data_IF_665059642811
#
_entry.id   IF_665059642811
#
_cell.length_a   1.000
_cell.length_b   1.000
_cell.length_c   1.000
_cell.angle_alpha   90.00
_cell.angle_beta   90.00
_cell.angle_gamma   90.00
#
_symmetry.space_group_name_H-M   'P 1'
#
loop_
_entity.id
_entity.type
_entity.pdbx_description
1 polymer ?
#
# COMPACT_ATOMS: atom_id res chain seq x y z
N UNK A 1 9.68 -7.98 35.35
CA UNK A 1 9.47 -6.65 34.83
C UNK A 1 8.62 -6.03 34.03
N UNK A 2 8.31 -5.41 33.85
CA UNK A 2 7.17 -4.49 32.86
C UNK A 2 7.46 -3.05 32.42
N UNK A 3 7.13 -2.92 31.31
CA UNK A 3 7.47 -1.43 30.59
C UNK A 3 5.94 -1.44 30.03
N UNK A 4 5.03 -0.36 30.90
CA UNK A 4 3.50 -0.10 30.67
C UNK A 4 3.62 0.91 29.57
N UNK A 5 4.69 1.65 29.70
CA UNK A 5 4.77 2.46 28.22
C UNK A 5 5.81 2.15 27.39
N UNK A 6 5.75 0.79 26.62
CA UNK A 6 6.30 0.51 25.59
C UNK A 6 5.44 0.33 24.56
N UNK A 7 5.63 1.62 23.51
CA UNK A 7 5.07 1.74 22.37
C UNK A 7 5.64 1.31 21.22
N UNK A 8 5.07 0.91 20.26
CA UNK A 8 5.42 0.59 18.82
C UNK A 8 4.44 1.79 17.71
N UNK A 9 5.77 1.53 16.44
CA UNK A 9 4.71 2.58 15.59
C UNK A 9 4.04 1.47 14.71
N UNK A 10 2.93 1.97 14.20
CA UNK A 10 1.81 1.30 12.86
C UNK A 10 2.17 2.18 11.82
N UNK A 11 2.84 2.25 10.97
CA UNK A 11 2.67 2.97 9.91
C UNK A 11 3.07 4.60 10.58
N UNK A 12 1.93 5.50 10.63
CA UNK A 12 1.69 7.07 11.02
C UNK A 12 1.21 6.98 12.53
N UNK A 13 1.34 5.97 12.84
CA UNK A 13 0.61 5.67 14.51
C UNK A 13 1.05 5.27 15.13
N UNK A 14 0.85 5.13 16.60
CA UNK A 14 1.57 4.57 17.45
C UNK A 14 0.94 4.26 18.77
N UNK A 15 0.94 3.16 19.50
CA UNK A 15 0.20 2.18 20.13
C UNK A 15 1.02 1.08 21.31
N UNK A 16 0.72 2.35 22.12
CA UNK A 16 1.10 1.96 23.68
C UNK A 16 0.83 0.61 23.94
N UNK A 17 0.69 -0.25 24.28
CA UNK A 17 0.44 -1.52 24.57
C UNK A 17 1.14 -2.74 26.15
N UNK A 18 2.23 -2.09 26.10
CA UNK A 18 3.36 -2.54 27.63
C UNK A 18 3.67 -3.53 26.81
N UNK A 19 5.06 -4.08 27.43
CA UNK A 19 5.59 -4.97 27.74
C UNK A 19 5.97 -5.81 28.87
N UNK A 20 5.48 -7.29 29.36
CA UNK A 20 6.43 -7.65 30.32
C UNK A 20 6.80 -8.80 30.46
N UNK A 21 8.50 -9.12 30.86
CA UNK A 21 9.03 -10.14 31.03
C UNK A 21 9.07 -10.87 32.58
N UNK A 22 9.33 -11.99 32.01
CA UNK A 22 9.87 -13.04 33.15
C UNK A 22 11.51 -12.67 33.26
N UNK A 23 11.98 -12.47 34.48
CA UNK A 23 13.01 -12.01 35.02
C UNK A 23 13.69 -13.47 35.44
N UNK A 24 15.20 -13.85 35.77
CA UNK A 24 15.60 -14.76 36.48
C UNK A 24 16.37 -14.36 37.70
N UNK A 25 17.16 -14.50 38.49
CA UNK A 25 17.57 -14.50 39.69
C UNK A 25 18.82 -13.25 39.25
N UNK A 26 19.48 -13.29 38.16
CA UNK A 26 20.44 -12.63 38.00
C UNK A 26 20.18 -11.55 36.78
N UNK A 27 18.63 -11.12 36.73
CA UNK A 27 18.01 -10.28 35.73
C UNK A 27 17.55 -10.47 34.95
N UNK A 28 17.60 -11.79 34.32
CA UNK A 28 17.63 -12.22 32.68
C UNK A 28 16.44 -12.54 32.35
N UNK A 29 16.38 -12.23 31.22
CA UNK A 29 14.87 -12.09 30.65
C UNK A 29 14.62 -13.49 29.88
N UNK A 30 13.58 -13.98 30.64
CA UNK A 30 13.67 -15.66 30.24
C UNK A 30 12.49 -16.08 29.43
N UNK A 31 11.01 -15.20 29.61
CA UNK A 31 9.93 -15.01 28.76
C UNK A 31 9.22 -13.47 28.72
N UNK A 32 8.96 -13.22 27.76
CA UNK A 32 8.47 -11.69 27.59
C UNK A 32 6.97 -12.17 27.42
N UNK A 33 6.39 -11.70 28.00
CA UNK A 33 4.43 -11.30 27.69
C UNK A 33 4.11 -9.95 27.11
N UNK A 34 4.16 -9.97 25.72
CA UNK A 34 3.45 -8.83 25.29
C UNK A 34 2.12 -9.13 24.67
N UNK A 35 0.48 -9.64 25.56
CA UNK A 35 -0.48 -10.32 25.06
C UNK A 35 -1.57 -9.56 23.26
N UNK A 36 -1.41 -7.96 23.93
CA UNK A 36 -1.68 -6.54 23.34
C UNK A 36 -0.89 -6.14 22.45
N UNK A 37 0.11 -6.80 21.88
CA UNK A 37 1.21 -6.53 21.24
C UNK A 37 0.62 -6.73 19.60
N UNK A 38 -0.05 -5.33 19.02
CA UNK A 38 -1.15 -5.20 17.82
C UNK A 38 -0.32 -5.43 16.73
N UNK A 39 -0.35 -6.07 15.98
CA UNK A 39 -0.11 -6.42 14.45
C UNK A 39 -0.45 -5.41 13.59
N UNK A 40 0.30 -4.44 13.62
CA UNK A 40 0.36 -3.36 12.50
C UNK A 40 -0.44 -3.69 11.16
N UNK A 41 -1.14 -4.53 11.37
CA UNK A 41 -2.07 -4.99 9.66
C UNK A 41 -2.92 -3.87 9.13
N UNK A 42 -2.66 -3.37 8.37
CA UNK A 42 -3.32 -2.03 7.63
C UNK A 42 -4.15 -3.03 5.97
N UNK A 43 -5.49 -3.21 6.38
CA UNK A 43 -5.91 -4.30 5.62
C UNK A 43 -6.76 -3.03 4.60
N UNK A 44 -5.85 -3.17 3.52
CA UNK A 44 -7.12 -2.11 2.38
C UNK A 44 -6.71 -2.54 1.42
N UNK A 45 -7.83 -2.28 0.23
CA UNK A 45 -8.21 -2.45 -1.06
C UNK A 45 -7.79 -1.23 -1.78
N UNK A 46 -7.01 -0.74 -2.55
CA UNK A 46 -7.06 0.39 -3.73
C UNK A 46 -7.03 0.38 -4.97
N UNK A 47 -7.66 0.81 -5.59
CA UNK A 47 -7.45 0.47 -6.92
C UNK A 47 -7.90 2.25 -7.77
N UNK A 48 -6.68 2.63 -8.30
CA UNK A 48 -6.14 3.43 -8.92
C UNK A 48 -6.82 3.77 -10.08
N UNK A 49 -7.64 5.09 -10.95
CA UNK A 49 -7.83 4.89 -12.13
C UNK A 49 -7.02 6.36 -12.58
N UNK A 50 -6.36 5.66 -13.36
CA UNK A 50 -5.59 6.56 -14.48
C UNK A 50 -6.69 6.72 -15.66
N UNK A 51 -6.14 8.30 -15.97
CA UNK A 51 -6.71 9.08 -17.09
C UNK A 51 -5.41 8.58 -18.33
N UNK A 52 -5.83 7.75 -18.78
CA UNK A 52 -4.63 8.08 -20.02
C UNK A 52 -5.33 8.74 -21.42
N UNK A 53 -6.13 9.41 -21.74
CA UNK A 53 -6.20 10.32 -22.68
C UNK A 53 -5.13 11.22 -23.49
N UNK A 54 -5.16 11.40 -24.82
CA UNK A 54 -4.37 12.59 -25.79
C UNK A 54 -4.31 13.92 -24.72
N UNK A 55 -5.36 14.76 -24.06
CA UNK A 55 -4.76 15.36 -22.90
C UNK A 55 -3.80 15.46 -21.74
N UNK A 56 -3.52 14.16 -21.37
CA UNK A 56 -2.54 13.84 -20.00
C UNK A 56 -1.36 13.55 -20.80
N UNK A 57 -0.73 14.33 -21.02
CA UNK A 57 1.12 14.43 -21.40
C UNK A 57 1.68 16.14 -20.42
N UNK A 58 2.79 16.13 -20.47
CA UNK A 58 3.78 14.29 -20.27
C UNK A 58 3.25 13.27 -19.49
N UNK A 59 3.18 12.01 -19.92
CA UNK A 59 2.62 10.81 -19.33
C UNK A 59 3.63 10.39 -18.13
N UNK A 60 4.82 10.89 -17.88
CA UNK A 60 6.18 10.45 -17.11
C UNK A 60 5.56 11.20 -16.16
N UNK A 61 5.17 11.73 -15.58
CA UNK A 61 3.97 12.64 -14.47
C UNK A 61 3.62 11.82 -13.80
N UNK A 62 2.26 11.06 -14.40
CA UNK A 62 1.93 10.40 -13.87
C UNK A 62 2.47 8.96 -13.65
N UNK A 63 3.39 8.46 -14.14
CA UNK A 63 4.11 7.67 -13.21
C UNK A 63 4.62 7.72 -11.97
N UNK A 64 5.34 9.18 -12.28
CA UNK A 64 6.17 9.51 -11.20
C UNK A 64 5.25 9.92 -9.91
N UNK A 65 3.75 9.95 -10.07
CA UNK A 65 3.03 10.39 -9.04
C UNK A 65 2.69 9.60 -8.51
N UNK A 66 2.27 8.03 -9.10
CA UNK A 66 1.97 7.01 -9.21
C UNK A 66 3.06 6.12 -8.39
N UNK A 67 4.12 6.11 -8.77
CA UNK A 67 5.50 5.47 -7.81
C UNK A 67 5.88 6.28 -6.38
N UNK A 68 5.45 7.65 -6.74
CA UNK A 68 5.52 8.63 -4.93
C UNK A 68 4.41 7.88 -4.02
N UNK A 69 3.69 8.06 -4.77
CA UNK A 69 2.21 7.34 -3.83
C UNK A 69 2.40 6.17 -3.02
N UNK A 70 2.54 4.65 -4.09
CA UNK A 70 2.91 3.49 -3.77
C UNK A 70 4.17 3.32 -2.99
N UNK A 71 4.83 4.13 -2.72
CA UNK A 71 6.46 3.44 -1.94
C UNK A 71 6.00 4.10 -0.59
N UNK A 72 4.93 4.80 -0.45
CA UNK A 72 4.43 5.02 1.18
C UNK A 72 3.79 3.84 1.57
N UNK A 73 3.30 3.02 0.52
CA UNK A 73 1.98 1.91 1.43
C UNK A 73 2.62 1.03 1.86
N UNK A 74 2.13 0.41 2.67
CA UNK A 74 2.73 -1.23 3.41
C UNK A 74 1.25 -2.03 2.71
N UNK A 75 2.39 -2.22 1.45
CA UNK A 75 1.96 -3.37 0.51
C UNK A 75 2.45 -4.91 1.03
N UNK A 76 1.36 -5.77 0.85
CA UNK A 76 2.03 -7.14 0.78
C UNK A 76 0.91 -7.99 1.22
N UNK A 77 1.48 -9.61 1.27
CA UNK A 77 0.15 -10.82 1.75
C UNK A 77 -0.51 -10.54 3.39
N UNK A 78 -1.48 -10.07 3.39
CA UNK A 78 -2.57 -9.50 4.19
C UNK A 78 -2.18 -8.00 4.64
N UNK A 79 -1.88 -6.95 4.36
CA UNK A 79 -1.94 -5.72 4.51
C UNK A 79 -2.52 -4.95 3.04
N UNK A 80 -2.11 -3.47 2.30
CA UNK A 80 -2.72 -3.62 1.70
C UNK A 80 -2.32 -3.75 0.27
N UNK A 81 -3.77 -4.24 -0.57
CA UNK A 81 -3.67 -4.75 -2.01
C UNK A 81 -3.85 -3.00 -2.60
N UNK A 82 -2.75 -3.34 -4.02
CA UNK A 82 -3.17 -2.46 -5.05
C UNK A 82 -3.33 -3.05 -6.16
N UNK A 83 -4.66 -2.44 -7.26
CA UNK A 83 -4.84 -2.44 -8.25
C UNK A 83 -4.85 -1.16 -9.24
N UNK A 84 -4.74 -1.14 -10.54
CA UNK A 84 -4.21 0.08 -11.13
C UNK A 84 -5.62 0.27 -12.82
N UNK A 85 -6.02 0.41 -13.09
CA UNK A 85 -7.37 0.63 -13.55
C UNK A 85 -6.50 1.99 -14.57
N UNK A 86 -6.40 2.12 -16.30
CA UNK A 86 -6.12 3.11 -17.17
C UNK A 86 -7.13 3.27 -17.94
N UNK A 87 -7.53 4.59 -18.40
CA UNK A 87 -8.80 4.46 -19.08
C UNK A 87 -8.52 5.99 -20.16
N UNK A 88 -9.56 5.80 -21.52
CA UNK A 88 -9.22 6.69 -22.75
C UNK A 88 -10.81 6.33 -23.11
N UNK A 89 -10.28 5.78 -24.44
CA UNK A 89 -11.38 5.36 -24.79
C UNK A 89 -12.11 3.85 -24.50
N UNK A 90 -11.41 3.40 -23.64
CA UNK A 90 -11.42 1.70 -23.06
C UNK A 90 -10.77 2.12 -21.96
N UNK A 91 -11.64 1.27 -20.92
CA UNK A 91 -10.72 0.64 -19.96
C UNK A 91 -9.71 -0.24 -19.49
N UNK A 92 -8.80 -0.48 -18.94
CA UNK A 92 -7.91 -1.68 -18.83
C UNK A 92 -7.41 -1.85 -17.72
N UNK A 93 -7.21 -2.75 -17.08
CA UNK A 93 -6.46 -3.31 -16.06
C UNK A 93 -5.45 -3.33 -16.07
N UNK A 94 -4.18 -1.96 -15.62
CA UNK A 94 -2.97 -2.71 -16.23
C UNK A 94 -2.72 -3.41 -15.10
N UNK A 95 -3.05 -3.86 -14.29
CA UNK A 95 -3.15 -5.04 -12.92
C UNK A 95 -4.43 -5.12 -11.96
N UNK A 96 -4.57 -6.14 -11.86
CA UNK A 96 -5.88 -6.36 -10.44
C UNK A 96 -5.16 -6.41 -9.11
N UNK A 97 -6.24 -6.40 -7.75
CA UNK A 97 -5.69 -6.42 -6.45
C UNK A 97 -5.14 -7.83 -6.71
N UNK A 98 -4.05 -7.96 -5.58
CA UNK A 98 -3.20 -9.43 -4.81
C UNK A 98 -2.47 -9.41 -6.19
N UNK A 99 -2.01 -8.76 -6.95
CA UNK A 99 -1.25 -9.06 -8.24
C UNK A 99 0.59 -8.98 -8.11
N UNK A 100 0.99 -8.05 -7.04
CA UNK A 100 1.97 -7.58 -6.40
C UNK A 100 1.77 -8.00 -5.11
N UNK A 101 3.12 -8.61 -4.77
CA UNK A 101 3.15 -8.72 -3.19
C UNK A 101 3.88 -8.08 -2.34
N UNK A 102 4.78 -6.91 -3.16
CA UNK A 102 5.91 -5.85 -1.95
C UNK A 102 5.71 -4.49 -2.89
N UNK A 103 5.86 -3.21 -2.31
CA UNK A 103 5.90 -1.75 -2.70
C UNK A 103 6.74 -1.98 -3.98
N UNK A 104 7.86 -2.36 -3.60
CA UNK A 104 9.04 -2.24 -4.91
C UNK A 104 8.57 -2.74 -6.13
N UNK A 105 7.57 -4.04 -6.20
CA UNK A 105 7.24 -5.04 -7.64
C UNK A 105 6.52 -3.92 -8.09
N UNK A 106 5.27 -2.90 -7.17
CA UNK A 106 4.41 -2.20 -7.71
C UNK A 106 4.61 -0.87 -8.04
N UNK A 107 6.07 -0.40 -7.32
CA UNK A 107 6.64 1.16 -8.19
C UNK A 107 7.31 0.86 -9.66
N UNK A 108 7.86 -0.51 -9.73
CA UNK A 108 8.41 -1.08 -10.87
C UNK A 108 7.18 -1.13 -12.04
N UNK A 109 6.22 -1.72 -11.82
CA UNK A 109 5.18 -1.99 -12.68
C UNK A 109 4.69 -0.32 -13.08
N UNK A 110 4.37 0.59 -11.50
CA UNK A 110 4.04 2.00 -12.34
C UNK A 110 5.22 2.39 -13.09
N UNK A 111 6.19 2.34 -13.13
CA UNK A 111 7.03 3.21 -14.07
C UNK A 111 7.01 2.63 -15.15
N UNK A 112 6.55 1.08 -15.21
CA UNK A 112 6.21 0.50 -17.07
C UNK A 112 5.06 0.52 -17.81
N UNK A 113 3.84 1.03 -16.93
CA UNK A 113 2.40 1.65 -17.42
C UNK A 113 2.81 2.55 -19.19
N UNK A 114 2.25 1.98 -20.09
CA UNK A 114 2.44 3.30 -20.89
C UNK A 114 1.13 3.63 -21.09
N UNK A 115 0.39 4.48 -21.56
CA UNK A 115 -0.34 5.62 -21.97
C UNK A 115 -1.60 4.90 -22.84
N UNK A 116 -2.22 5.12 -22.92
CA UNK A 116 -3.26 3.86 -23.63
C UNK A 116 -3.48 4.97 -25.02
N UNK A 117 -3.24 6.29 -24.92
CA UNK A 117 -3.76 6.96 -26.15
C UNK A 117 -5.40 6.88 -26.79
N UNK A 118 -5.96 7.90 -27.27
CA UNK A 118 -7.09 7.70 -27.46
C UNK A 118 -8.18 8.82 -28.01
N UNK A 119 -8.55 8.98 -28.54
CA UNK A 119 -9.84 10.18 -29.08
C UNK A 119 -10.91 10.86 -27.68
N UNK A 120 -11.02 9.67 -26.96
CA UNK A 120 -11.75 10.37 -25.76
C UNK A 120 -11.58 9.76 -24.33
N UNK A 121 -12.33 10.44 -23.15
CA UNK A 121 -12.13 10.41 -22.27
C UNK A 121 -13.35 10.33 -21.15
N UNK A 122 -13.43 8.61 -21.05
CA UNK A 122 -14.77 8.28 -20.55
C UNK A 122 -14.93 7.75 -19.30
N UNK A 123 -14.54 8.73 -18.36
CA UNK A 123 -14.29 8.27 -16.51
C UNK A 123 -15.41 7.65 -15.89
N UNK A 124 -16.43 8.60 -16.14
CA UNK A 124 -17.61 7.50 -16.27
C UNK A 124 -17.93 6.23 -16.31
N UNK A 125 -17.66 5.48 -17.58
CA UNK A 125 -17.49 4.38 -17.63
C UNK A 125 -16.38 3.75 -16.96
N UNK A 126 -15.19 4.31 -16.83
CA UNK A 126 -14.08 3.96 -16.00
C UNK A 126 -14.56 3.46 -14.16
N UNK A 127 -15.19 4.57 -14.00
CA UNK A 127 -16.09 3.91 -12.79
C UNK A 127 -16.71 2.87 -12.11
N UNK A 128 -17.37 2.59 -13.35
CA UNK A 128 -18.17 1.54 -13.66
C UNK A 128 -17.69 -0.01 -13.45
N UNK A 129 -16.48 0.40 -14.40
CA UNK A 129 -15.49 -1.06 -14.12
C UNK A 129 -14.29 -1.08 -13.48
N UNK A 130 -13.99 -0.58 -12.41
CA UNK A 130 -13.13 -0.41 -11.54
C UNK A 130 -13.62 -1.28 -10.33
#
# INVERSE_FOLDING_TARGET
>A
ACAPLWSQACGTSVFSTGVCAWVDGDLRPVEIIAPTAQRCSTYMDIVIVLDGSNSIYPWYEVQNFLSNVLSKFFIGPGQIQVGVLQYGEHAVHEWTLGRYQTAEEVVEAAKNISRQEGRETRTAFAIHQA
#
